data_IF_134100327629
#
_entry.id   IF_134100327629
#
_cell.length_a   1.000
_cell.length_b   1.000
_cell.length_c   1.000
_cell.angle_alpha   90.00
_cell.angle_beta   90.00
_cell.angle_gamma   90.00
#
_symmetry.space_group_name_H-M   'P 1'
#
loop_
_entity.id
_entity.type
_entity.pdbx_description
1 polymer ?
#
# COMPACT_ATOMS: atom_id res chain seq x y z
N UNK A 1 -17.09 -4.38 -5.65
CA UNK A 1 -15.85 -4.10 -6.26
C UNK A 1 -15.75 -2.53 -6.49
N UNK A 2 -16.00 -1.64 -5.66
CA UNK A 2 -16.25 0.17 -5.55
C UNK A 2 -14.93 -0.23 -4.70
N UNK A 3 -13.84 -0.57 -4.51
CA UNK A 3 -12.88 0.26 -3.40
C UNK A 3 -12.04 0.65 -4.13
N UNK A 4 -11.22 0.25 -5.49
CA UNK A 4 -10.42 0.27 -6.07
C UNK A 4 -10.46 1.67 -6.19
N UNK A 5 -11.24 2.30 -6.96
CA UNK A 5 -11.35 3.70 -7.72
C UNK A 5 -10.78 5.03 -6.29
N UNK A 6 -11.12 4.55 -5.12
CA UNK A 6 -10.64 5.10 -3.73
C UNK A 6 -9.45 5.38 -3.71
N UNK A 7 -8.81 4.16 -3.84
CA UNK A 7 -7.46 4.22 -2.96
C UNK A 7 -6.62 4.86 -4.01
N UNK A 8 -6.57 4.73 -5.25
CA UNK A 8 -5.76 5.34 -6.78
C UNK A 8 -5.34 6.79 -6.30
N UNK A 9 -6.73 7.36 -5.32
CA UNK A 9 -6.41 8.78 -4.97
C UNK A 9 -5.69 8.92 -3.76
N UNK A 10 -5.69 8.39 -3.15
CA UNK A 10 -5.09 8.48 -1.77
C UNK A 10 -3.84 8.14 -1.65
N UNK A 11 -2.83 8.39 -1.12
CA UNK A 11 -1.64 8.86 -0.32
C UNK A 11 -1.14 7.27 0.37
N UNK A 12 0.24 6.54 0.01
CA UNK A 12 0.40 5.81 0.60
C UNK A 12 0.49 6.23 1.82
N UNK A 13 0.76 6.98 2.42
CA UNK A 13 0.75 7.23 3.79
C UNK A 13 -0.20 6.87 4.38
N UNK A 14 -1.48 7.59 3.93
CA UNK A 14 -2.76 7.65 4.11
C UNK A 14 -3.51 5.91 4.36
N UNK A 15 -3.11 5.16 3.23
CA UNK A 15 -3.67 4.05 2.94
C UNK A 15 -2.58 3.00 3.64
N UNK A 16 -1.59 3.25 4.63
CA UNK A 16 -0.45 2.55 5.11
C UNK A 16 -1.31 2.93 6.86
N UNK A 17 -1.58 4.24 6.92
CA UNK A 17 -2.39 4.21 8.27
C UNK A 17 -4.05 3.78 8.40
N UNK A 18 -4.22 3.72 7.59
CA UNK A 18 -5.84 3.21 7.45
C UNK A 18 -5.50 1.52 7.36
N UNK A 19 -4.55 0.70 7.21
CA UNK A 19 -4.30 -0.45 7.46
C UNK A 19 -3.48 -1.01 8.80
N UNK A 20 -3.42 0.39 9.70
CA UNK A 20 -2.58 0.12 10.94
C UNK A 20 -1.37 -0.07 10.62
N UNK A 21 -0.50 -0.14 9.51
CA UNK A 21 0.88 -0.40 9.03
C UNK A 21 2.28 0.79 9.65
N UNK A 22 3.20 0.30 10.07
CA UNK A 22 4.28 1.11 9.93
C UNK A 22 4.97 1.79 8.47
N UNK A 23 5.58 2.33 8.00
CA UNK A 23 6.62 2.69 7.13
C UNK A 23 7.47 1.44 7.28
N UNK A 24 7.80 1.17 8.34
CA UNK A 24 8.91 -0.05 8.39
C UNK A 24 8.51 -1.78 8.12
N UNK A 25 7.13 -1.65 8.62
CA UNK A 25 6.48 -3.07 8.44
C UNK A 25 6.14 -2.93 6.67
N UNK A 26 5.47 -2.46 6.17
CA UNK A 26 5.68 -2.22 4.84
C UNK A 26 6.52 -2.27 4.11
N UNK A 27 7.69 -1.35 4.48
CA UNK A 27 9.12 -1.84 4.07
C UNK A 27 9.19 -3.40 4.07
N UNK A 28 9.17 -4.09 5.31
CA UNK A 28 9.48 -5.54 5.24
C UNK A 28 8.60 -6.31 4.69
N UNK A 29 7.64 -5.92 4.83
CA UNK A 29 6.66 -6.68 3.57
C UNK A 29 7.31 -6.91 2.20
N UNK A 30 7.24 -5.59 1.94
CA UNK A 30 7.82 -5.22 0.44
C UNK A 30 9.20 -5.64 0.14
N UNK A 31 10.18 -6.11 1.10
CA UNK A 31 11.87 -6.24 1.33
C UNK A 31 12.30 -5.09 0.49
N UNK A 32 12.29 -3.32 0.88
CA UNK A 32 12.67 -2.78 0.27
C UNK A 32 13.30 -1.83 1.26
N UNK A 33 13.67 -0.55 1.17
CA UNK A 33 14.81 -0.09 2.35
C UNK A 33 13.47 0.75 2.88
N UNK A 34 12.91 1.29 4.08
CA UNK A 34 12.31 1.87 4.82
C UNK A 34 12.51 3.38 4.14
N UNK A 35 13.95 3.92 3.78
CA UNK A 35 14.13 5.15 3.06
C UNK A 35 12.90 5.54 1.56
N UNK A 36 12.67 4.21 0.86
CA UNK A 36 12.18 4.67 0.07
C UNK A 36 10.48 4.45 0.05
N UNK A 37 10.07 3.81 0.82
CA UNK A 37 8.92 4.16 1.25
C UNK A 37 8.36 5.56 1.89
N UNK A 38 9.22 5.71 3.05
CA UNK A 38 9.28 7.65 3.20
C UNK A 38 8.90 8.74 2.55
N UNK A 39 10.01 8.49 1.39
CA UNK A 39 9.86 9.10 -0.25
C UNK A 39 8.24 9.11 -0.34
N UNK A 40 8.13 7.84 -0.64
CA UNK A 40 6.86 7.59 -1.56
C UNK A 40 5.37 8.01 -0.57
N UNK A 41 5.54 8.21 0.67
CA UNK A 41 4.29 7.98 2.09
C UNK A 41 3.60 9.07 1.65
N UNK A 42 4.40 10.70 0.88
CA UNK A 42 3.78 11.53 0.27
C UNK A 42 2.95 11.58 -1.05
N UNK A 43 3.22 10.55 -1.72
CA UNK A 43 2.90 10.37 -3.26
C UNK A 43 1.39 9.58 -3.02
N UNK A 44 0.74 9.75 -4.28
CA UNK A 44 -0.40 8.93 -4.32
C UNK A 44 -0.03 7.55 -5.04
N UNK A 45 -0.76 6.82 -4.70
CA UNK A 45 -0.50 5.63 -4.95
C UNK A 45 -1.08 5.27 -6.57
N UNK A 46 -1.18 5.71 -7.18
CA UNK A 46 -1.11 6.04 -8.48
C UNK A 46 0.02 7.12 -9.65
N UNK A 47 0.60 7.59 -8.64
CA UNK A 47 1.91 8.28 -8.82
C UNK A 47 3.27 7.40 -8.29
N UNK A 48 3.63 6.23 -7.90
CA UNK A 48 3.96 5.40 -7.50
C UNK A 48 4.77 4.58 -8.97
N UNK A 49 6.06 4.71 -8.73
CA UNK A 49 6.89 4.49 -9.67
C UNK A 49 6.89 2.79 -9.86
N UNK A 50 6.73 1.68 -10.72
CA UNK A 50 6.60 0.48 -11.09
C UNK A 50 8.22 0.20 -11.03
N UNK A 51 8.49 -0.93 -10.34
CA UNK A 51 8.22 -2.29 -9.81
C UNK A 51 7.26 -2.11 -8.21
N UNK A 52 7.20 -0.75 -7.88
CA UNK A 52 6.78 -0.53 -6.28
C UNK A 52 5.54 -0.79 -5.77
N UNK A 53 4.98 0.03 -7.34
CA UNK A 53 3.19 -0.24 -7.04
C UNK A 53 2.92 -1.56 -6.64
N UNK A 54 3.30 -2.14 -7.97
CA UNK A 54 2.81 -3.73 -8.15
C UNK A 54 2.71 -4.83 -6.68
N UNK A 55 3.80 -3.98 -6.02
CA UNK A 55 4.34 -4.89 -4.70
C UNK A 55 3.07 -4.38 -3.26
N UNK A 56 2.91 -3.00 -3.31
CA UNK A 56 2.71 -2.27 -2.19
C UNK A 56 0.78 -2.39 -2.86
N UNK A 57 0.22 -2.30 -3.88
CA UNK A 57 -1.24 -2.41 -3.94
C UNK A 57 -1.91 -3.60 -3.62
N UNK A 58 -1.53 -4.33 -3.72
CA UNK A 58 -2.27 -5.92 -3.03
C UNK A 58 -2.28 -5.85 -1.62
N UNK A 59 -1.60 -5.21 -0.82
CA UNK A 59 -0.93 -4.89 0.65
C UNK A 59 -2.11 -3.80 1.06
N UNK A 60 -2.13 -2.91 0.16
CA UNK A 60 -2.97 -1.42 0.72
C UNK A 60 -4.06 -1.68 0.43
N UNK A 61 -4.58 -1.82 -0.79
CA UNK A 61 -5.84 -2.39 -1.10
C UNK A 61 -6.82 -3.48 -0.78
N UNK A 62 -6.51 -4.13 0.57
CA UNK A 62 -6.88 -5.40 1.10
C UNK A 62 -7.13 -6.39 0.42
N UNK A 63 -6.68 -6.82 -0.73
CA UNK A 63 -6.93 -8.09 -1.89
C UNK A 63 -6.26 -9.17 -0.67
N UNK A 64 -5.19 -8.85 -0.13
CA UNK A 64 -5.08 -10.44 0.72
C UNK A 64 -5.89 -10.62 1.86
N UNK A 65 -6.78 -9.39 2.55
CA UNK A 65 -7.40 -9.79 3.26
C UNK A 65 -9.26 -10.44 2.60
N UNK A 66 -9.28 -10.33 1.10
CA UNK A 66 -10.06 -10.76 0.51
C UNK A 66 -10.17 -11.98 0.47
N UNK A 67 -8.93 -12.68 0.46
CA UNK A 67 -8.79 -14.32 -0.15
C UNK A 67 -9.11 -15.16 1.20
N UNK A 68 -9.10 -14.56 2.24
CA UNK A 68 -9.46 -15.57 3.23
C UNK A 68 -11.06 -15.82 3.42
N UNK A 69 -11.47 -17.04 2.97
CA UNK A 69 -12.84 -17.30 2.79
C UNK A 69 -13.83 -17.64 3.63
N UNK A 70 -13.16 -17.42 5.31
CA UNK A 70 -14.05 -17.97 6.26
C UNK A 70 -13.74 -16.84 7.09
N UNK A 71 -13.69 -15.86 6.93
CA UNK A 71 -14.09 -14.38 8.15
C UNK A 71 -15.70 -14.28 8.04
#
# INVERSE_FOLDING_TARGET
MFWFTSCRRKTVKELRKNQGLTARELAQRIKCETTEILKIDDMKLKDVPEPLYSQIEPILTGEETDKIPWL
#
